data_IF_448932672156
#
_entry.id   IF_448932672156
#
_cell.length_a   1.000
_cell.length_b   1.000
_cell.length_c   1.000
_cell.angle_alpha   90.00
_cell.angle_beta   90.00
_cell.angle_gamma   90.00
#
_symmetry.space_group_name_H-M   'P 1'
#
loop_
_entity.id
_entity.type
_entity.pdbx_description
1 polymer ?
#
# COMPACT_ATOMS: atom_id res chain seq x y z
N UNK A 1 -8.20 11.01 14.27
CA UNK A 1 -7.18 11.48 13.46
C UNK A 1 -7.94 10.58 12.12
N UNK A 2 -7.53 11.23 10.99
CA UNK A 2 -8.31 10.51 9.82
C UNK A 2 -7.24 9.81 8.43
N UNK A 3 -6.82 9.14 8.83
CA UNK A 3 -6.04 8.22 7.48
C UNK A 3 -6.75 7.39 6.38
N UNK A 4 -5.54 7.68 5.39
CA UNK A 4 -6.00 6.91 3.91
C UNK A 4 -5.06 5.96 3.73
N UNK A 5 -5.26 4.68 4.08
CA UNK A 5 -4.21 4.04 3.91
C UNK A 5 -4.77 2.60 2.44
N UNK A 6 -3.27 2.73 1.65
CA UNK A 6 -4.00 1.85 0.76
C UNK A 6 -3.15 0.53 0.94
N UNK A 7 -3.77 -0.55 0.01
CA UNK A 7 -2.78 -1.96 -0.22
C UNK A 7 -3.19 -2.50 -1.35
N UNK A 8 -1.72 -3.01 -2.50
CA UNK A 8 -2.22 -3.43 -3.40
C UNK A 8 -2.82 -4.83 -2.86
N UNK A 9 -3.87 -4.63 -4.34
CA UNK A 9 -4.74 -6.02 -4.22
C UNK A 9 -5.35 -6.30 -5.88
N UNK A 10 -5.34 -7.61 -6.09
CA UNK A 10 -5.97 -7.99 -7.25
C UNK A 10 -7.35 -7.42 -7.07
N UNK A 11 -8.03 -7.70 -8.81
CA UNK A 11 -10.11 -7.37 -8.39
C UNK A 11 -10.37 -8.36 -7.85
N UNK A 12 -11.55 -8.02 -7.13
CA UNK A 12 -12.35 -6.85 -7.33
C UNK A 12 -11.66 -5.69 -6.12
N UNK A 13 -10.72 -6.20 -4.93
CA UNK A 13 -10.69 -5.36 -4.55
C UNK A 13 -11.41 -5.61 -2.91
N UNK A 14 -11.14 -4.83 -2.27
CA UNK A 14 -12.35 -4.87 -1.03
C UNK A 14 -11.77 -5.44 -0.17
N UNK A 15 -12.33 -5.48 1.35
CA UNK A 15 -11.67 -6.01 2.86
C UNK A 15 -11.20 -7.20 2.60
N UNK A 16 -11.87 -8.36 1.96
CA UNK A 16 -11.60 -9.86 1.76
C UNK A 16 -10.74 -10.03 1.20
N UNK A 17 -9.92 -9.17 0.20
CA UNK A 17 -9.27 -9.69 -0.83
C UNK A 17 -7.73 -9.30 -0.45
N UNK A 18 -7.04 -10.41 -0.93
CA UNK A 18 -5.66 -10.67 -0.69
C UNK A 18 -4.27 -9.22 -0.83
N UNK A 19 -3.99 -9.22 -0.46
CA UNK A 19 -2.53 -8.80 -0.96
C UNK A 19 -1.67 -8.68 -1.67
N UNK A 20 -1.47 -8.54 -3.11
CA UNK A 20 -0.67 -8.52 -3.50
C UNK A 20 1.02 -8.56 -3.32
N UNK A 21 1.86 -9.31 -3.62
CA UNK A 21 3.15 -9.35 -2.92
C UNK A 21 4.22 -8.39 -3.36
N UNK A 22 3.84 -7.73 -4.84
CA UNK A 22 4.31 -6.46 -5.11
C UNK A 22 3.67 -5.24 -5.81
N UNK A 23 3.80 -3.93 -5.17
CA UNK A 23 3.27 -3.16 -5.06
C UNK A 23 2.74 -2.65 -6.58
N UNK A 24 3.96 -2.90 -7.11
CA UNK A 24 4.02 -2.18 -8.76
C UNK A 24 3.45 -2.77 -9.68
N UNK A 25 3.00 -3.86 -9.28
CA UNK A 25 2.52 -5.33 -10.46
C UNK A 25 1.02 -5.41 -10.03
N UNK A 26 0.50 -4.96 -8.96
CA UNK A 26 -0.85 -5.28 -8.97
C UNK A 26 -2.33 -4.47 -9.68
N UNK A 27 -3.78 -5.44 -9.40
CA UNK A 27 -4.35 -4.40 -10.60
C UNK A 27 -4.54 -2.86 -9.95
N UNK A 28 -5.21 -2.88 -8.65
CA UNK A 28 -5.59 -1.92 -8.56
C UNK A 28 -5.23 -1.95 -6.48
N UNK A 29 -5.56 -0.83 -6.40
CA UNK A 29 -5.45 -0.28 -4.58
C UNK A 29 -6.79 -0.57 -3.57
N UNK A 30 -7.16 -1.42 -2.86
CA UNK A 30 -7.57 -1.20 -1.86
C UNK A 30 -7.42 0.12 -0.91
N UNK A 31 -8.16 0.90 -0.94
CA UNK A 31 -7.86 2.19 -0.06
C UNK A 31 -8.93 2.26 1.04
N UNK A 32 -8.81 2.23 2.53
CA UNK A 32 -9.41 2.28 3.35
C UNK A 32 -9.18 3.48 4.05
N UNK A 33 -10.43 4.61 4.02
CA UNK A 33 -10.05 5.63 5.07
C UNK A 33 -10.61 4.99 6.82
N UNK A 34 -10.02 5.28 7.46
CA UNK A 34 -9.43 5.14 9.07
C UNK A 34 -9.43 6.61 9.73
N UNK A 35 -10.88 6.74 10.47
CA UNK A 35 -10.71 7.87 11.42
C UNK A 35 -11.24 7.51 13.01
N UNK A 36 -10.43 7.73 13.83
CA UNK A 36 -10.42 7.06 15.18
C UNK A 36 -10.20 5.68 15.44
N UNK A 37 -9.18 4.88 14.77
CA UNK A 37 -9.21 3.77 14.84
C UNK A 37 -10.09 2.60 14.40
N UNK A 38 -11.44 3.66 13.27
CA UNK A 38 -12.32 2.90 13.06
C UNK A 38 -12.21 2.99 11.35
N UNK A 39 -13.03 1.71 10.36
CA UNK A 39 -12.95 2.27 9.01
C UNK A 39 -14.28 2.85 9.13
N UNK A 40 -14.32 3.65 7.76
CA UNK A 40 -15.13 4.57 7.74
C UNK A 40 -15.73 4.63 6.29
N UNK A 41 -14.82 4.28 5.27
CA UNK A 41 -15.25 3.79 3.92
C UNK A 41 -13.97 2.84 3.31
N UNK A 42 -14.40 1.98 2.54
CA UNK A 42 -13.38 1.32 1.66
C UNK A 42 -14.53 1.46 0.07
N UNK A 43 -12.57 1.66 -0.66
CA UNK A 43 -13.12 2.25 -2.24
C UNK A 43 -11.42 1.86 -2.59
N UNK A 44 -11.91 1.20 -4.13
CA UNK A 44 -11.12 0.91 -5.34
C UNK A 44 -9.93 2.06 -5.76
N UNK A 45 -8.88 1.82 -6.17
CA UNK A 45 -8.54 2.63 -7.23
C UNK A 45 -7.13 2.05 -7.92
N UNK A 46 -7.81 2.72 -9.43
CA UNK A 46 -6.94 2.04 -10.25
C UNK A 46 -5.74 1.79 -9.92
N UNK A 47 -4.60 0.78 -10.34
CA UNK A 47 -2.90 1.05 -10.39
C UNK A 47 -2.58 1.56 -12.15
N UNK A 48 -1.24 2.80 -11.70
CA UNK A 48 -0.80 3.14 -12.91
C UNK A 48 -0.01 2.26 -13.57
N UNK A 49 0.20 1.80 -14.71
CA UNK A 49 0.92 0.88 -15.70
C UNK A 49 2.42 1.70 -15.34
N UNK A 50 3.35 0.70 -15.61
CA UNK A 50 5.01 0.75 -15.20
C UNK A 50 5.13 1.36 -16.68
N UNK A 51 4.28 2.20 -17.53
CA UNK A 51 4.74 2.35 -18.96
C UNK A 51 5.36 3.76 -18.71
N UNK A 52 4.98 4.72 -18.56
CA UNK A 52 5.21 5.81 -18.35
C UNK A 52 5.57 6.55 -16.82
N UNK A 53 6.29 6.95 -16.77
CA UNK A 53 6.87 7.67 -14.97
C UNK A 53 7.67 6.58 -14.13
N UNK A 54 8.26 5.45 -15.08
CA UNK A 54 8.90 4.54 -13.92
C UNK A 54 8.47 4.36 -12.29
N UNK A 55 9.00 3.65 -11.83
CA UNK A 55 9.06 3.30 -10.38
C UNK A 55 7.92 4.17 -8.91
N UNK A 56 8.19 5.67 -9.76
CA UNK A 56 7.73 6.98 -9.78
C UNK A 56 6.20 6.52 -9.84
N UNK A 57 5.48 6.51 -10.90
CA UNK A 57 4.35 6.72 -11.19
C UNK A 57 3.20 6.13 -10.49
N UNK A 58 3.50 4.87 -10.03
CA UNK A 58 2.38 4.45 -8.95
C UNK A 58 2.84 5.08 -7.19
N UNK A 59 3.87 5.95 -7.30
CA UNK A 59 4.17 6.93 -5.84
C UNK A 59 3.12 8.19 -6.08
N UNK A 60 3.65 8.67 -7.55
CA UNK A 60 2.65 10.18 -7.46
C UNK A 60 1.54 9.91 -7.29
N UNK A 61 1.08 8.96 -8.20
CA UNK A 61 -0.50 8.41 -8.24
C UNK A 61 -1.24 8.63 -6.68
N UNK A 62 -0.36 7.30 -5.67
CA UNK A 62 -0.72 7.47 -4.66
C UNK A 62 -1.28 8.55 -3.31
N UNK A 63 -0.43 9.41 -3.44
CA UNK A 63 0.61 10.86 -3.02
C UNK A 63 -0.67 11.81 -3.89
N UNK A 64 -1.47 12.03 -5.06
CA UNK A 64 -2.23 12.80 -5.60
C UNK A 64 -3.43 12.08 -4.93
N UNK A 65 -3.93 11.00 -4.51
CA UNK A 65 -5.03 10.56 -3.67
C UNK A 65 -5.19 10.65 -2.30
N UNK A 66 -3.59 11.36 -2.08
CA UNK A 66 -4.29 12.07 -0.33
C UNK A 66 -3.82 10.61 0.39
N UNK A 67 -3.01 9.53 0.14
CA UNK A 67 -2.98 8.19 0.58
C UNK A 67 -1.58 8.74 1.44
N UNK A 68 -1.58 8.65 2.66
CA UNK A 68 -0.91 8.80 4.25
C UNK A 68 -0.30 7.34 4.44
N UNK A 69 -0.72 6.37 4.36
CA UNK A 69 -0.19 4.72 4.20
C UNK A 69 -0.38 3.80 3.42
N UNK A 70 1.14 2.92 3.04
CA UNK A 70 0.92 1.87 2.06
C UNK A 70 1.01 0.70 2.91
N UNK A 71 0.60 -0.31 2.96
CA UNK A 71 0.55 -1.45 3.39
C UNK A 71 0.75 -2.62 2.00
N UNK A 72 2.14 -2.85 2.13
CA UNK A 72 2.98 -4.05 0.91
C UNK A 72 3.40 -5.18 1.15
N UNK A 73 3.40 -6.25 0.57
CA UNK A 73 4.09 -7.52 0.80
C UNK A 73 5.55 -6.86 0.16
N UNK A 74 5.85 -6.19 -0.86
CA UNK A 74 7.38 -6.28 -1.41
C UNK A 74 7.20 -4.99 -2.41
N UNK A 75 8.61 -4.31 -2.27
CA UNK A 75 8.86 -2.95 -2.99
C UNK A 75 10.11 -2.98 -3.50
N UNK A 76 10.29 -2.62 -4.43
CA UNK A 76 12.02 -2.17 -4.31
C UNK A 76 12.42 -0.81 -3.98
N UNK A 77 13.70 -0.31 -3.68
CA UNK A 77 14.73 0.41 -3.31
C UNK A 77 13.83 1.93 -3.53
N UNK A 78 14.15 2.19 -4.97
CA UNK A 78 13.67 3.51 -5.49
C UNK A 78 12.16 3.70 -5.03
N UNK A 79 10.81 2.89 -5.13
CA UNK A 79 9.32 3.21 -4.77
C UNK A 79 9.46 3.42 -3.38
N UNK A 80 10.07 2.63 -2.55
CA UNK A 80 10.36 3.29 -0.98
C UNK A 80 11.08 4.54 -0.89
N UNK A 81 11.94 4.74 -1.59
CA UNK A 81 12.64 6.01 -0.93
C UNK A 81 11.08 7.03 -1.75
N UNK A 82 10.91 6.87 -2.41
CA UNK A 82 10.02 7.98 -3.28
C UNK A 82 8.60 8.04 -2.68
N UNK A 83 7.90 7.17 -1.30
CA UNK A 83 6.88 7.11 -0.70
C UNK A 83 7.50 7.97 0.56
N UNK A 84 8.53 7.70 1.20
CA UNK A 84 8.91 8.39 2.26
C UNK A 84 9.37 9.85 1.96
N UNK A 85 9.41 10.33 0.47
CA UNK A 85 9.98 11.50 -0.20
C UNK A 85 8.74 12.40 0.20
N UNK A 86 7.57 12.02 -0.10
CA UNK A 86 6.23 12.54 -0.51
C UNK A 86 5.78 12.27 1.00
N UNK A 87 5.66 12.01 2.17
CA UNK A 87 5.37 11.77 3.26
C UNK A 87 4.24 10.66 3.78
N UNK A 88 4.37 9.34 2.57
CA UNK A 88 3.89 8.79 2.96
C UNK A 88 4.40 7.25 3.70
N UNK A 89 3.99 7.16 4.55
CA UNK A 89 4.64 5.83 5.66
C UNK A 89 4.07 4.39 5.07
N UNK A 90 5.04 3.78 4.89
CA UNK A 90 5.15 2.20 4.45
C UNK A 90 5.25 0.71 5.72
N UNK A 91 4.43 0.07 5.43
CA UNK A 91 4.50 -0.76 6.64
C UNK A 91 4.09 -2.04 5.56
N UNK A 92 5.24 -3.21 6.32
CA UNK A 92 5.22 -4.12 5.34
C UNK A 92 4.03 -5.38 6.14
N UNK A 93 3.46 -5.66 4.94
CA UNK A 93 2.30 -6.23 5.56
C UNK A 93 2.13 -7.93 4.76
N UNK A 94 3.52 -8.28 4.68
CA UNK A 94 3.26 -10.07 3.98
C UNK A 94 3.42 -10.65 5.57
N UNK A 95 2.40 -11.66 4.86
CA UNK A 95 1.87 -12.86 5.74
C UNK A 95 0.37 -12.64 6.36
N UNK A 96 0.22 -10.80 6.06
CA UNK A 96 -1.58 -11.06 5.85
C UNK A 96 -2.28 -11.44 4.78
N UNK A 97 -3.54 -12.37 5.77
CA UNK A 97 -4.46 -13.19 4.66
C UNK A 97 -5.15 -12.15 3.36
N UNK A 98 -6.11 -11.33 4.05
CA UNK A 98 -6.49 -9.66 3.70
C UNK A 98 -6.60 -8.47 4.10
N UNK A 99 -7.13 -7.73 3.21
CA UNK A 99 -6.95 -6.30 3.67
C UNK A 99 -7.55 -6.15 5.16
N UNK A 100 -8.91 -6.66 5.30
CA UNK A 100 -8.88 -6.59 6.94
C UNK A 100 -8.06 -7.15 7.94
N UNK A 101 -7.48 -8.10 7.90
CA UNK A 101 -6.82 -8.43 8.45
C UNK A 101 -5.37 -7.49 8.56
N UNK A 102 -4.71 -6.70 7.45
CA UNK A 102 -3.62 -5.70 7.31
C UNK A 102 -4.32 -4.45 8.30
N UNK A 103 -5.54 -4.13 8.12
CA UNK A 103 -6.20 -2.75 8.51
C UNK A 103 -6.30 -2.96 9.92
N UNK A 104 -6.69 -4.22 10.19
CA UNK A 104 -6.84 -4.56 11.76
C UNK A 104 -5.48 -4.44 12.78
N UNK A 105 -4.21 -5.21 12.25
CA UNK A 105 -3.03 -5.10 12.36
C UNK A 105 -2.34 -3.91 12.56
N UNK A 106 -2.73 -3.06 11.62
CA UNK A 106 -2.59 -1.28 11.36
C UNK A 106 -2.69 -0.53 12.44
N UNK A 107 -4.35 -0.84 12.80
CA UNK A 107 -4.98 -0.18 14.34
C UNK A 107 -4.31 -0.51 15.47
N UNK A 108 -3.64 -1.64 15.58
CA UNK A 108 -3.37 -2.20 16.64
C UNK A 108 -1.91 -1.92 16.94
N UNK A 109 -1.04 -1.26 15.89
CA UNK A 109 0.47 -0.77 16.21
C UNK A 109 1.16 -2.29 15.89
N UNK A 110 0.60 -3.26 15.22
CA UNK A 110 1.32 -4.65 15.23
C UNK A 110 2.15 -4.86 13.69
N UNK A 111 1.97 -3.89 12.91
CA UNK A 111 2.71 -4.00 11.75
C UNK A 111 3.85 -3.60 11.47
N UNK A 112 5.24 -4.37 11.31
CA UNK A 112 6.55 -3.82 11.36
C UNK A 112 6.66 -2.52 10.28
N UNK A 113 7.30 -1.51 10.04
CA UNK A 113 8.31 -0.63 9.21
C UNK A 113 8.81 -1.48 7.99
N UNK A 114 8.18 -0.66 7.14
CA UNK A 114 9.12 -1.36 5.65
C UNK A 114 10.24 -0.78 5.54
N UNK A 115 11.01 -1.43 6.05
CA UNK A 115 13.12 -1.04 5.99
C UNK A 115 13.60 -1.55 4.38
N UNK A 116 14.89 -1.77 4.10
CA UNK A 116 15.54 -1.64 3.29
C UNK A 116 15.45 -3.27 3.07
N UNK A 117 15.25 -4.36 4.58
CA UNK A 117 15.55 -5.42 4.37
C UNK A 117 14.20 -6.35 4.19
N UNK A 118 13.35 -5.65 3.66
CA UNK A 118 12.09 -6.36 2.55
C UNK A 118 11.92 -5.81 1.44
N UNK A 119 13.17 -5.33 0.70
CA UNK A 119 13.00 -4.21 -0.78
C UNK A 119 13.54 -5.46 -1.07
N UNK A 120 12.91 -5.97 -2.20
CA UNK A 120 13.54 -7.12 -3.37
C UNK A 120 14.80 -6.17 -4.60
N UNK A 121 15.67 -7.12 -4.63
CA UNK A 121 17.11 -6.88 -4.84
C UNK A 121 16.72 -6.06 -6.55
N UNK A 122 15.59 -5.28 -6.75
CA UNK A 122 15.23 -5.03 -8.16
C UNK A 122 14.86 -6.21 -8.98
N UNK A 123 13.73 -6.94 -9.19
CA UNK A 123 13.46 -7.91 -10.07
C UNK A 123 13.40 -7.37 -11.50
N UNK A 124 14.12 -8.09 -12.28
CA UNK A 124 14.62 -7.96 -13.85
C UNK A 124 12.72 -8.08 -14.37
#
# INVERSE_FOLDING_TARGET
>A
MNTLVALPTANPGGMDASLDAHFGHCDLYTVVEIEDGKVKDVRTLPNVPHQQGGCMAPVNHLAQNSVKVLIAGGMGMRPLMGFNQVGIDVYHGNGMATVSAAIQAFIEDKLPRFTQEFTCGGGQ
#
